data_IF_444036302966
#
_entry.id   IF_444036302966
#
_cell.length_a   1.000
_cell.length_b   1.000
_cell.length_c   1.000
_cell.angle_alpha   90.00
_cell.angle_beta   90.00
_cell.angle_gamma   90.00
#
_symmetry.space_group_name_H-M   'P 1'
#
loop_
_entity.id
_entity.type
_entity.pdbx_description
1 polymer ?
#
# COMPACT_ATOMS: atom_id res chain seq x y z
N UNK A 1 -27.69 15.73 3.30
CA UNK A 1 -26.86 16.60 3.05
C UNK A 1 -27.33 18.00 3.13
N UNK A 2 -27.44 18.97 4.47
CA UNK A 2 -28.25 19.94 4.20
C UNK A 2 -27.71 21.10 3.46
N UNK A 3 -28.32 21.42 1.94
CA UNK A 3 -28.07 22.97 1.66
C UNK A 3 -27.09 22.40 0.60
N UNK A 4 -26.40 21.24 -0.13
CA UNK A 4 -26.12 21.51 -1.11
C UNK A 4 -26.94 20.77 -2.37
N UNK A 5 -27.45 21.09 -3.34
CA UNK A 5 -28.41 20.70 -4.78
C UNK A 5 -27.72 20.03 -5.57
N UNK A 6 -26.99 20.17 -6.38
CA UNK A 6 -25.92 19.70 -7.30
C UNK A 6 -24.13 18.86 -6.39
N UNK A 7 -23.87 17.99 -7.31
CA UNK A 7 -22.39 17.53 -7.20
C UNK A 7 -21.78 17.30 -8.44
N UNK A 8 -21.08 17.36 -9.02
CA UNK A 8 -20.13 17.31 -10.32
C UNK A 8 -18.93 16.47 -9.62
N UNK A 9 -18.61 15.68 -10.49
CA UNK A 9 -17.38 14.80 -10.66
C UNK A 9 -16.43 15.19 -11.86
N UNK A 10 -15.22 15.61 -12.06
CA UNK A 10 -14.54 15.23 -13.01
C UNK A 10 -13.06 14.37 -12.90
N UNK A 11 -12.57 13.73 -14.14
CA UNK A 11 -11.13 13.08 -14.06
C UNK A 11 -10.50 14.05 -15.05
N UNK A 12 -9.82 14.88 -13.82
CA UNK A 12 -9.09 16.20 -14.57
C UNK A 12 -9.24 17.22 -14.32
N UNK A 13 -8.85 18.43 -15.33
CA UNK A 13 -9.82 19.64 -15.14
C UNK A 13 -11.22 20.00 -16.05
N UNK A 14 -11.91 20.67 -15.02
CA UNK A 14 -13.12 21.30 -15.35
C UNK A 14 -13.84 21.34 -17.01
N UNK A 15 -13.95 20.26 -17.57
CA UNK A 15 -14.16 20.40 -18.91
C UNK A 15 -15.58 19.43 -18.77
N UNK A 16 -16.60 19.50 -20.30
CA UNK A 16 -17.41 18.68 -20.37
C UNK A 16 -17.16 17.28 -20.69
N UNK A 17 -15.50 16.90 -21.92
CA UNK A 17 -15.29 15.52 -22.09
C UNK A 17 -14.81 14.89 -20.87
N UNK A 18 -14.21 15.96 -19.53
CA UNK A 18 -13.48 15.37 -18.48
C UNK A 18 -14.81 14.83 -17.34
N UNK A 19 -16.00 15.17 -17.42
CA UNK A 19 -17.42 15.02 -16.45
C UNK A 19 -17.61 13.87 -16.26
N UNK A 20 -17.65 13.16 -15.43
CA UNK A 20 -17.98 12.02 -14.41
C UNK A 20 -19.34 11.41 -14.74
N UNK A 21 -19.90 12.44 -13.76
CA UNK A 21 -21.26 12.31 -13.39
C UNK A 21 -21.47 14.01 -12.93
N UNK A 22 -22.82 14.03 -12.52
CA UNK A 22 -23.80 14.93 -12.25
C UNK A 22 -25.30 14.44 -11.28
N UNK A 23 -24.94 14.83 -10.21
CA UNK A 23 -25.82 13.87 -8.78
C UNK A 23 -26.43 15.42 -8.47
N UNK A 24 -27.86 15.21 -8.82
CA UNK A 24 -28.81 16.19 -8.12
C UNK A 24 -29.09 15.95 -7.14
N UNK A 25 -29.25 16.27 -5.51
CA UNK A 25 -29.33 15.71 -4.37
C UNK A 25 -30.98 17.04 -3.93
N UNK A 26 -31.73 17.79 -4.65
CA UNK A 26 -32.42 18.13 -4.39
C UNK A 26 -33.30 19.32 -5.55
N UNK A 27 -34.60 18.97 -5.71
CA UNK A 27 -35.58 18.52 -4.91
C UNK A 27 -35.88 16.87 -5.13
N UNK A 28 -34.69 16.08 -6.56
CA UNK A 28 -34.97 14.84 -6.61
C UNK A 28 -34.07 14.78 -7.13
N UNK A 29 -33.27 13.10 -6.34
CA UNK A 29 -32.53 12.70 -6.04
C UNK A 29 -32.25 11.85 -7.91
N UNK A 30 -31.11 12.54 -8.52
CA UNK A 30 -31.17 12.13 -9.62
C UNK A 30 -29.54 12.04 -10.29
N UNK A 31 -28.95 10.81 -10.66
CA UNK A 31 -27.30 11.00 -11.34
C UNK A 31 -27.61 10.58 -12.70
N UNK A 32 -26.82 11.85 -13.15
CA UNK A 32 -26.69 11.57 -14.61
C UNK A 32 -25.30 11.49 -15.10
N UNK A 33 -24.88 10.12 -15.92
CA UNK A 33 -23.99 9.87 -16.58
C UNK A 33 -23.27 10.49 -17.49
N UNK A 34 -22.10 11.22 -17.57
CA UNK A 34 -21.48 11.80 -18.31
C UNK A 34 -19.96 11.54 -19.38
N UNK A 35 -19.41 12.19 -20.50
CA UNK A 35 -18.52 11.28 -21.37
C UNK A 35 -17.23 10.51 -20.57
N UNK A 36 -16.78 11.24 -19.35
CA UNK A 36 -15.95 10.49 -18.95
C UNK A 36 -16.31 9.56 -17.56
N UNK A 37 -17.49 9.02 -17.54
CA UNK A 37 -17.92 7.74 -17.01
C UNK A 37 -17.44 6.83 -17.86
N UNK A 38 -17.52 5.73 -17.14
CA UNK A 38 -16.43 4.18 -17.71
C UNK A 38 -17.53 2.91 -17.00
N UNK A 39 -18.42 3.06 -16.13
CA UNK A 39 -19.36 2.36 -15.46
C UNK A 39 -19.32 1.96 -14.13
N UNK A 40 -17.72 2.34 -13.90
CA UNK A 40 -16.54 2.04 -12.52
C UNK A 40 -16.95 2.70 -11.62
N UNK A 41 -17.36 4.45 -12.02
CA UNK A 41 -17.86 5.23 -11.13
C UNK A 41 -19.22 5.41 -10.26
N UNK A 42 -19.32 5.24 -9.36
CA UNK A 42 -20.30 5.59 -8.40
C UNK A 42 -20.38 6.99 -7.38
N UNK A 43 -21.53 7.39 -7.13
CA UNK A 43 -21.76 8.87 -6.50
C UNK A 43 -22.45 7.96 -5.33
N UNK A 44 -22.17 8.64 -4.19
CA UNK A 44 -22.60 8.19 -2.99
C UNK A 44 -23.30 9.67 -2.49
N UNK A 45 -24.64 9.54 -1.53
CA UNK A 45 -25.53 10.47 -0.93
C UNK A 45 -24.71 11.24 -0.66
N UNK A 46 -23.68 11.95 -0.01
CA UNK A 46 -22.83 12.91 0.57
C UNK A 46 -21.81 13.38 -0.69
N UNK A 47 -22.40 13.14 -2.13
CA UNK A 47 -21.91 13.21 -3.06
C UNK A 47 -19.95 12.79 -3.10
N UNK A 48 -19.50 11.67 -1.95
CA UNK A 48 -18.37 11.24 -2.39
C UNK A 48 -18.57 10.28 -3.80
N UNK A 49 -17.52 10.19 -3.96
CA UNK A 49 -17.25 9.17 -5.83
C UNK A 49 -16.26 7.73 -5.35
N UNK A 50 -17.33 6.73 -5.95
CA UNK A 50 -16.73 5.42 -5.77
C UNK A 50 -16.11 4.90 -7.06
N UNK A 51 -15.00 4.50 -6.44
CA UNK A 51 -14.51 4.29 -8.20
C UNK A 51 -13.69 2.35 -7.98
N UNK A 52 -14.79 1.52 -8.46
CA UNK A 52 -14.56 0.13 -8.50
C UNK A 52 -13.34 -0.29 -9.31
N UNK A 53 -12.74 -1.36 -9.49
CA UNK A 53 -11.64 -2.06 -10.14
C UNK A 53 -10.72 -0.61 -11.12
N UNK A 54 -9.74 -0.63 -10.35
CA UNK A 54 -8.86 0.54 -10.57
C UNK A 54 -7.79 -0.10 -11.11
N UNK A 55 -7.44 0.87 -11.87
CA UNK A 55 -6.26 0.55 -13.00
C UNK A 55 -4.98 1.57 -12.88
N UNK A 56 -3.79 1.71 -13.28
CA UNK A 56 -2.72 2.42 -13.16
C UNK A 56 -2.86 3.76 -14.06
N UNK A 57 -3.84 3.56 -14.91
CA UNK A 57 -4.81 4.72 -15.84
C UNK A 57 -5.44 5.42 -15.34
N UNK A 58 -6.02 5.13 -14.02
CA UNK A 58 -6.93 5.61 -13.12
C UNK A 58 -6.33 7.02 -12.29
N UNK A 59 -4.93 6.88 -12.42
CA UNK A 59 -4.17 7.87 -11.55
C UNK A 59 -4.30 9.11 -11.78
N UNK A 60 -4.54 10.06 -11.29
CA UNK A 60 -4.81 11.96 -11.88
C UNK A 60 -5.26 12.29 -10.93
N UNK A 61 -5.50 13.49 -11.59
CA UNK A 61 -6.19 14.54 -10.65
C UNK A 61 -8.06 14.52 -10.80
N UNK A 62 -8.68 14.60 -9.73
CA UNK A 62 -9.86 14.33 -9.92
C UNK A 62 -10.39 15.78 -8.85
N UNK A 63 -11.72 16.51 -9.50
CA UNK A 63 -12.09 17.47 -9.29
C UNK A 63 -13.57 17.25 -9.27
N UNK A 64 -13.96 17.92 -7.47
CA UNK A 64 -15.28 17.51 -7.10
C UNK A 64 -16.28 19.20 -7.42
N UNK A 65 -17.27 19.66 -7.98
CA UNK A 65 -17.65 20.37 -7.41
C UNK A 65 -19.06 20.60 -7.02
N UNK A 66 -19.48 21.33 -6.41
CA UNK A 66 -20.51 21.33 -5.01
C UNK A 66 -21.19 22.76 -5.22
N UNK A 67 -22.54 22.83 -5.73
CA UNK A 67 -23.45 23.79 -5.71
C UNK A 67 -24.18 23.90 -4.51
N UNK A 68 -23.89 24.84 -3.74
CA UNK A 68 -24.97 25.20 -2.38
C UNK A 68 -25.88 26.39 -2.53
N UNK A 69 -27.70 25.73 -2.13
CA UNK A 69 -28.05 26.49 -2.30
C UNK A 69 -28.28 27.68 -1.91
N UNK A 70 -27.78 27.56 -0.04
CA UNK A 70 -27.91 28.60 1.20
C UNK A 70 -26.10 29.05 1.27
N UNK A 71 -25.44 29.14 0.94
CA UNK A 71 -25.69 31.19 -0.07
C UNK A 71 -25.21 29.82 -1.22
N UNK A 72 -26.27 30.56 -2.48
CA UNK A 72 -25.91 30.31 -3.51
C UNK A 72 -24.25 30.02 -4.00
N UNK A 73 -23.47 29.29 -3.64
CA UNK A 73 -22.14 28.93 -3.87
C UNK A 73 -21.62 28.14 -4.50
N UNK A 74 -20.37 27.63 -5.16
CA UNK A 74 -20.01 26.50 -5.66
C UNK A 74 -18.93 26.40 -4.68
N UNK A 75 -18.43 25.30 -4.45
CA UNK A 75 -17.67 24.50 -3.51
C UNK A 75 -16.70 24.14 -4.56
N UNK A 76 -15.26 24.50 -4.55
CA UNK A 76 -14.40 23.51 -5.14
C UNK A 76 -13.25 22.35 -4.44
N UNK A 77 -13.60 21.22 -4.67
CA UNK A 77 -12.63 20.13 -4.31
C UNK A 77 -11.53 19.40 -5.32
N UNK A 78 -10.18 18.91 -5.16
CA UNK A 78 -9.30 18.76 -5.92
C UNK A 78 -8.56 17.62 -5.08
N UNK A 79 -8.30 16.75 -5.91
CA UNK A 79 -7.52 15.06 -5.11
C UNK A 79 -6.94 14.61 -6.14
N UNK A 80 -5.26 14.11 -5.58
CA UNK A 80 -4.61 13.59 -6.79
C UNK A 80 -5.04 12.03 -6.42
N UNK A 81 -5.58 11.34 -7.02
CA UNK A 81 -5.53 9.79 -6.81
C UNK A 81 -3.73 9.30 -7.67
N UNK A 82 -3.28 8.28 -6.51
CA UNK A 82 -2.03 7.82 -7.38
C UNK A 82 -2.47 6.17 -6.95
N UNK A 83 -2.28 5.54 -8.23
CA UNK A 83 -2.29 3.89 -7.67
C UNK A 83 -0.89 3.49 -8.00
N UNK A 84 -0.47 2.42 -7.18
CA UNK A 84 1.31 1.59 -7.15
C UNK A 84 0.69 0.49 -7.06
N UNK A 85 1.82 -0.45 -7.67
CA UNK A 85 1.69 -1.96 -7.36
C UNK A 85 2.16 -1.68 -5.81
N UNK A 86 1.59 -3.07 -4.91
CA UNK A 86 1.94 -3.01 -3.67
C UNK A 86 3.53 -4.46 -4.48
N UNK A 87 4.67 -3.53 -3.61
CA UNK A 87 5.53 -4.42 -3.66
C UNK A 87 5.55 -5.44 -2.15
N UNK A 88 4.81 -6.65 -2.67
CA UNK A 88 5.30 -7.59 -1.69
C UNK A 88 6.68 -7.89 -2.14
N UNK A 89 7.42 -7.53 -1.03
CA UNK A 89 8.66 -8.71 -0.56
C UNK A 89 7.78 -10.03 0.06
N UNK A 90 7.27 -10.72 -0.77
CA UNK A 90 7.23 -12.15 0.21
C UNK A 90 8.53 -12.54 0.52
N UNK A 91 8.90 -12.79 1.92
CA UNK A 91 9.86 -13.10 2.94
C UNK A 91 10.16 -14.47 2.32
N UNK A 92 10.95 -15.02 0.83
CA UNK A 92 11.13 -16.32 0.90
C UNK A 92 11.78 -16.80 1.45
N UNK A 93 11.01 -17.11 2.95
CA UNK A 93 11.77 -18.20 4.18
C UNK A 93 12.33 -18.69 3.18
N UNK A 94 13.84 -18.40 3.26
CA UNK A 94 14.82 -19.71 2.43
C UNK A 94 14.29 -20.52 3.62
N UNK A 95 14.31 -21.55 3.10
CA UNK A 95 14.61 -22.83 3.72
C UNK A 95 16.10 -23.00 3.62
N UNK A 96 16.88 -22.83 4.69
CA UNK A 96 17.87 -23.38 4.72
C UNK A 96 18.01 -24.71 4.76
N UNK A 97 17.53 -25.82 4.14
CA UNK A 97 17.63 -26.80 4.38
C UNK A 97 19.26 -26.72 4.37
N UNK A 98 20.20 -27.15 5.63
CA UNK A 98 21.41 -27.90 5.37
C UNK A 98 21.67 -28.86 5.46
N UNK A 99 22.00 -29.02 4.15
CA UNK A 99 22.55 -30.40 3.25
C UNK A 99 23.83 -30.93 4.49
N UNK A 100 23.67 -32.26 4.39
CA UNK A 100 24.32 -32.69 5.23
C UNK A 100 25.59 -32.62 5.73
N UNK A 101 26.51 -31.90 4.85
CA UNK A 101 28.25 -31.55 4.77
C UNK A 101 28.77 -30.86 6.15
N UNK A 102 27.62 -29.64 5.90
CA UNK A 102 28.21 -28.67 6.50
C UNK A 102 28.33 -28.71 8.12
N UNK A 103 27.02 -29.38 8.84
CA UNK A 103 27.16 -30.15 9.98
C UNK A 103 28.26 -30.73 10.36
N UNK A 104 28.77 -32.10 9.71
CA UNK A 104 29.59 -33.03 10.04
C UNK A 104 31.29 -32.17 10.10
N UNK A 105 31.60 -30.84 9.39
CA UNK A 105 32.88 -30.07 9.93
C UNK A 105 32.68 -29.13 11.37
N UNK A 106 31.18 -28.94 11.47
CA UNK A 106 31.48 -27.81 12.76
C UNK A 106 31.78 -28.89 13.85
N UNK A 107 30.84 -30.30 13.95
CA UNK A 107 30.81 -31.28 14.96
C UNK A 107 32.90 -31.71 15.51
N UNK A 108 33.41 -32.00 14.43
CA UNK A 108 34.37 -32.50 14.01
C UNK A 108 35.70 -31.65 14.60
N UNK A 109 35.70 -30.34 14.22
CA UNK A 109 36.29 -29.38 14.57
C UNK A 109 36.50 -28.63 16.19
N UNK A 110 34.89 -29.31 16.82
CA UNK A 110 34.71 -28.46 18.36
C UNK A 110 35.76 -29.60 18.70
N UNK A 111 35.74 -30.88 18.37
CA UNK A 111 35.82 -32.14 19.58
C UNK A 111 38.08 -31.69 19.20
N UNK A 112 38.01 -31.92 18.29
CA UNK A 112 39.79 -32.13 17.87
C UNK A 112 40.23 -30.67 18.73
N UNK A 113 40.05 -29.64 18.60
CA UNK A 113 39.90 -27.94 19.01
C UNK A 113 40.03 -28.29 21.20
N UNK A 114 39.20 -28.66 21.47
CA UNK A 114 38.97 -29.15 22.77
C UNK A 114 40.01 -30.56 23.76
N UNK A 115 40.35 -31.38 22.61
CA UNK A 115 41.55 -31.95 23.15
C UNK A 115 42.58 -31.31 23.14
N UNK A 116 43.11 -30.27 21.89
CA UNK A 116 44.20 -29.74 22.00
C UNK A 116 44.74 -28.92 22.85
N UNK A 117 43.66 -27.81 23.13
CA UNK A 117 43.00 -27.20 24.41
C UNK A 117 43.42 -27.52 25.79
N UNK A 118 42.96 -28.79 26.04
CA UNK A 118 42.62 -29.89 27.06
C UNK A 118 44.44 -30.27 27.57
N UNK A 119 45.03 -30.69 26.36
CA UNK A 119 46.25 -31.30 26.31
C UNK A 119 47.50 -30.27 26.88
N UNK A 120 47.10 -29.03 25.95
CA UNK A 120 47.76 -28.17 26.37
C UNK A 120 48.07 -27.36 27.68
N UNK A 121 47.23 -27.56 28.32
CA UNK A 121 46.75 -26.57 29.57
C UNK A 121 47.55 -28.01 30.56
N UNK A 122 46.83 -29.63 30.72
CA UNK A 122 47.56 -30.35 31.42
C UNK A 122 49.06 -30.33 31.42
N UNK A 123 49.56 -30.36 30.08
CA UNK A 123 50.69 -29.96 29.65
C UNK A 123 51.94 -28.88 30.78
N UNK A 124 51.19 -28.08 30.29
CA UNK A 124 51.81 -26.39 31.12
C UNK A 124 51.32 -27.09 32.39
N UNK A 125 50.66 -27.71 33.20
CA UNK A 125 50.47 -28.31 34.87
C UNK A 125 51.91 -28.58 35.17
N UNK A 126 51.72 -29.93 34.46
CA UNK A 126 52.94 -31.40 34.50
C UNK A 126 54.24 -30.40 34.54
N UNK A 127 54.29 -29.87 34.00
CA UNK A 127 55.44 -28.82 33.29
C UNK A 127 56.02 -27.69 34.46
N UNK A 128 54.86 -27.17 35.32
CA UNK A 128 55.16 -26.04 36.09
C UNK A 128 56.35 -26.58 37.04
N UNK A 129 57.07 -26.02 37.93
CA UNK A 129 58.12 -26.82 38.79
C UNK A 129 57.19 -26.73 40.02
N UNK A 130 57.25 -27.77 40.96
CA UNK A 130 56.93 -27.10 42.23
C UNK A 130 57.34 -25.99 43.34
N UNK A 131 56.43 -25.10 43.49
CA UNK A 131 57.11 -24.02 44.15
C UNK A 131 57.36 -24.71 45.93
#
# INVERSE_FOLDING_TARGET
MENVSLCWWYRGPIHKKNEILTYQTSPILRVSYSQAHTGREQIQLDCSLSITNLTFRDSGFYVILKKRTVPNTYEKGEVLLQIKESSRKDVEAKNITLTGKETAGVVVGTLLGFITIVGLVSYRKLKSPPR
#
